data_IF_278419138256
#
_entry.id   IF_278419138256
#
_cell.length_a   1.000
_cell.length_b   1.000
_cell.length_c   1.000
_cell.angle_alpha   90.00
_cell.angle_beta   90.00
_cell.angle_gamma   90.00
#
_symmetry.space_group_name_H-M   'P 1'
#
loop_
_entity.id
_entity.type
_entity.pdbx_description
1 polymer ?
#
# COMPACT_ATOMS: atom_id res chain seq x y z
N UNK A 1 -13.46 36.27 49.88
CA UNK A 1 -13.02 34.94 50.40
C UNK A 1 -14.75 34.53 50.40
N UNK A 2 -14.96 33.03 50.26
CA UNK A 2 -16.11 32.39 49.86
C UNK A 2 -16.45 32.09 48.57
N UNK A 3 -16.60 30.67 48.18
CA UNK A 3 -16.48 30.34 46.70
C UNK A 3 -17.22 30.37 45.99
N UNK A 4 -17.20 30.79 44.62
CA UNK A 4 -18.23 29.92 43.20
C UNK A 4 -18.54 28.69 43.06
N UNK A 5 -19.60 28.13 43.44
CA UNK A 5 -20.16 26.71 43.74
C UNK A 5 -20.59 26.59 42.26
N UNK A 6 -19.05 25.56 41.81
CA UNK A 6 -19.33 24.44 40.64
C UNK A 6 -20.57 23.77 40.86
N UNK A 7 -21.30 23.49 39.45
CA UNK A 7 -21.77 22.72 39.66
C UNK A 7 -21.61 21.27 38.79
N UNK A 8 -21.79 20.49 39.74
CA UNK A 8 -21.30 18.90 39.07
C UNK A 8 -21.69 18.16 38.50
N UNK A 9 -22.31 18.43 37.41
CA UNK A 9 -22.67 17.76 36.34
C UNK A 9 -22.24 17.78 34.84
N UNK A 10 -21.08 17.67 34.37
CA UNK A 10 -21.54 17.92 32.86
C UNK A 10 -20.84 16.49 32.30
N UNK A 11 -21.23 15.39 32.45
CA UNK A 11 -20.39 14.64 30.84
C UNK A 11 -19.61 14.28 31.44
N UNK A 12 -19.53 12.54 32.06
CA UNK A 12 -19.02 11.84 31.35
C UNK A 12 -18.65 11.67 30.22
N UNK A 13 -17.38 11.66 29.15
CA UNK A 13 -16.91 11.49 27.88
C UNK A 13 -15.38 10.69 28.03
N UNK A 14 -16.16 9.41 28.28
CA UNK A 14 -14.80 8.01 27.50
C UNK A 14 -13.66 8.42 27.56
N UNK A 15 -13.27 7.94 28.21
CA UNK A 15 -11.92 7.41 28.41
C UNK A 15 -12.10 6.21 28.20
N UNK A 16 -12.38 5.44 26.58
CA UNK A 16 -12.15 3.91 26.52
C UNK A 16 -10.97 3.56 25.81
N UNK A 17 -10.04 3.26 27.07
CA UNK A 17 -8.55 2.96 27.19
C UNK A 17 -8.29 2.14 25.77
N UNK A 18 -7.84 2.18 24.91
CA UNK A 18 -7.58 2.10 23.40
C UNK A 18 -6.57 0.77 24.33
N UNK A 19 -6.56 -0.55 24.34
CA UNK A 19 -6.03 -1.49 24.37
C UNK A 19 -5.52 -1.78 23.27
N UNK A 20 -4.12 -1.65 22.92
CA UNK A 20 -3.81 -1.96 22.02
C UNK A 20 -3.81 -3.51 21.52
N UNK A 21 -4.80 -3.72 20.85
CA UNK A 21 -4.93 -5.30 20.59
C UNK A 21 -3.84 -5.85 20.32
N UNK A 22 -3.32 -6.74 20.67
CA UNK A 22 -1.89 -7.55 20.64
C UNK A 22 -2.14 -8.11 19.22
N UNK A 23 -0.95 -8.16 18.49
CA UNK A 23 -0.68 -8.24 17.42
C UNK A 23 -1.23 -10.12 16.86
N UNK A 24 -1.06 -10.68 18.08
CA UNK A 24 -0.85 -12.18 17.75
C UNK A 24 -2.09 -12.49 17.49
N UNK A 25 -2.46 -14.00 16.39
CA UNK A 25 -3.65 -14.65 16.12
C UNK A 25 -4.14 -15.22 17.77
N UNK A 26 -5.24 -14.79 17.87
CA UNK A 26 -5.82 -15.09 19.26
C UNK A 26 -5.66 -17.10 19.15
N UNK A 27 -5.44 -18.13 19.62
CA UNK A 27 -5.09 -19.71 19.63
C UNK A 27 -6.63 -20.06 19.16
N UNK A 28 -7.60 -19.19 19.42
CA UNK A 28 -9.13 -19.54 19.39
C UNK A 28 -9.67 -19.34 18.24
N UNK A 29 -9.02 -18.68 16.96
CA UNK A 29 -9.15 -17.80 15.71
C UNK A 29 -8.00 -18.53 14.73
N UNK A 30 -8.71 -19.04 13.23
CA UNK A 30 -7.98 -19.15 12.24
C UNK A 30 -8.05 -17.72 11.55
N UNK A 31 -6.59 -17.50 11.08
CA UNK A 31 -6.62 -15.92 10.32
C UNK A 31 -6.91 -16.15 8.78
N UNK A 32 -7.42 -15.15 8.19
CA UNK A 32 -7.88 -15.60 6.63
C UNK A 32 -7.56 -14.44 6.12
N UNK A 33 -6.76 -14.21 5.07
CA UNK A 33 -6.36 -13.29 4.57
C UNK A 33 -6.99 -12.73 3.35
N UNK A 34 -8.30 -11.57 3.66
CA UNK A 34 -8.55 -10.88 2.63
C UNK A 34 -7.52 -10.27 1.40
N UNK A 35 -7.69 -10.38 0.01
CA UNK A 35 -7.26 -9.32 -0.96
C UNK A 35 -7.01 -8.18 -0.76
N UNK A 36 -6.25 -7.37 -0.63
CA UNK A 36 -5.57 -6.04 -0.55
C UNK A 36 -6.48 -5.23 -1.26
N UNK A 37 -7.42 -4.10 -1.27
CA UNK A 37 -7.96 -3.71 -2.15
C UNK A 37 -7.36 -2.77 -3.25
N UNK A 38 -7.86 -2.71 -4.15
CA UNK A 38 -6.83 -2.24 -5.57
C UNK A 38 -7.30 -0.46 -5.59
N UNK A 39 -6.48 0.12 -5.19
CA UNK A 39 -6.83 1.92 -5.63
C UNK A 39 -6.90 2.29 -7.09
N UNK A 40 -6.60 1.91 -7.77
CA UNK A 40 -6.70 2.00 -9.40
C UNK A 40 -6.54 0.29 -10.42
N UNK A 41 -7.41 0.74 -11.32
CA UNK A 41 -7.41 -0.30 -12.11
C UNK A 41 -7.33 0.44 -13.50
N UNK A 42 -6.23 -0.57 -14.49
CA UNK A 42 -5.82 0.16 -15.87
C UNK A 42 -4.62 -0.63 -16.33
N UNK A 43 -4.91 -0.61 -17.28
CA UNK A 43 -3.69 -1.77 -18.56
C UNK A 43 -2.69 -1.19 -18.03
N UNK A 44 -1.91 -0.13 -17.85
CA UNK A 44 -0.67 0.50 -17.52
C UNK A 44 -0.36 0.65 -15.43
N UNK A 45 -1.51 -0.29 -15.28
CA UNK A 45 -0.86 0.29 -13.75
C UNK A 45 -0.55 -1.65 -13.33
N UNK A 46 0.71 -1.76 -12.55
CA UNK A 46 1.52 -2.81 -12.52
C UNK A 46 1.13 -3.07 -10.83
N UNK A 47 0.98 -4.96 -10.51
CA UNK A 47 1.08 -4.94 -8.73
C UNK A 47 2.75 -5.88 -9.39
N UNK A 48 3.42 -5.30 -7.70
CA UNK A 48 4.76 -5.89 -7.93
C UNK A 48 4.20 -6.61 -7.05
N UNK A 49 4.60 -8.60 -6.98
CA UNK A 49 4.75 -9.69 -5.53
C UNK A 49 6.00 -10.05 -5.78
N UNK A 50 6.34 -10.44 -4.69
CA UNK A 50 7.46 -11.44 -4.59
C UNK A 50 7.33 -12.55 -5.41
N UNK A 51 6.33 -13.24 -5.71
CA UNK A 51 5.75 -14.88 -6.13
C UNK A 51 6.34 -14.67 -7.68
N UNK A 52 6.13 -13.59 -8.62
CA UNK A 52 6.06 -13.47 -9.56
C UNK A 52 7.66 -13.68 -10.24
N UNK A 53 7.78 -14.11 -11.22
CA UNK A 53 9.84 -13.73 -11.73
C UNK A 53 9.86 -12.76 -11.89
N UNK A 54 10.82 -12.39 -11.42
CA UNK A 54 12.14 -11.03 -11.73
C UNK A 54 11.68 -10.30 -13.34
N UNK A 55 12.68 -11.19 -13.36
CA UNK A 55 12.53 -10.96 -15.21
C UNK A 55 11.22 -10.67 -15.58
N UNK A 56 10.41 -11.58 -15.44
CA UNK A 56 9.02 -11.99 -16.70
C UNK A 56 8.33 -10.15 -16.08
N UNK A 57 8.31 -9.63 -14.98
CA UNK A 57 8.13 -8.39 -14.53
C UNK A 57 8.88 -7.52 -14.97
N UNK A 58 10.25 -7.46 -15.39
CA UNK A 58 10.86 -6.47 -15.81
C UNK A 58 10.61 -6.31 -17.24
N UNK A 59 10.93 -7.35 -18.12
CA UNK A 59 10.21 -7.41 -19.49
C UNK A 59 8.58 -7.28 -19.82
N UNK A 60 7.79 -7.31 -18.72
CA UNK A 60 6.42 -7.22 -19.27
C UNK A 60 6.03 -4.92 -18.77
N UNK A 61 7.17 -5.13 -17.78
CA UNK A 61 6.99 -3.36 -17.78
C UNK A 61 7.99 -2.53 -19.39
N UNK A 62 8.78 -3.13 -19.23
CA UNK A 62 9.68 -2.66 -20.92
C UNK A 62 8.85 -2.69 -21.95
N UNK A 63 7.78 -3.95 -22.19
CA UNK A 63 7.03 -4.40 -23.04
C UNK A 63 5.92 -3.51 -23.30
N UNK A 64 5.34 -2.43 -22.00
CA UNK A 64 4.24 -1.57 -21.92
C UNK A 64 4.65 -0.08 -22.81
N UNK A 65 5.84 -0.02 -21.98
CA UNK A 65 6.77 1.05 -22.64
C UNK A 65 7.21 1.23 -24.08
N UNK A 66 7.97 0.17 -24.57
CA UNK A 66 7.99 -0.05 -26.09
C UNK A 66 6.49 -0.02 -26.50
N UNK A 67 5.31 0.24 -26.06
CA UNK A 67 4.18 -0.53 -27.41
C UNK A 67 3.68 1.43 -27.20
N UNK A 68 4.41 2.00 -26.42
CA UNK A 68 3.78 3.41 -26.82
C UNK A 68 3.06 4.13 -25.14
N UNK A 69 3.13 3.06 -24.12
CA UNK A 69 2.43 3.59 -23.09
C UNK A 69 2.79 4.92 -22.76
N UNK A 70 2.39 6.27 -22.08
CA UNK A 70 2.46 7.18 -21.96
C UNK A 70 3.42 7.26 -20.94
N UNK A 71 2.52 6.64 -19.57
CA UNK A 71 2.95 5.87 -18.34
C UNK A 71 2.32 4.67 -17.75
N UNK A 72 3.49 4.01 -16.97
CA UNK A 72 3.10 2.87 -16.04
C UNK A 72 3.25 3.39 -14.59
N UNK A 73 1.98 2.27 -13.89
CA UNK A 73 2.33 2.73 -12.62
C UNK A 73 2.93 1.34 -11.91
N UNK A 74 3.86 1.01 -11.24
CA UNK A 74 4.17 0.09 -10.28
C UNK A 74 3.58 0.54 -8.59
N UNK A 75 2.87 -0.62 -8.41
CA UNK A 75 2.12 -0.46 -6.77
C UNK A 75 3.14 -1.57 -6.40
N UNK A 76 3.71 -1.63 -4.85
CA UNK A 76 4.45 -2.19 -4.05
C UNK A 76 3.80 -2.22 -2.99
N UNK A 77 3.50 -3.37 -2.68
CA UNK A 77 2.68 -3.29 -0.78
C UNK A 77 3.68 -4.16 0.27
N UNK A 78 3.91 -3.85 1.46
CA UNK A 78 4.79 -4.37 2.70
C UNK A 78 6.37 -4.76 1.62
N UNK A 79 6.38 -6.28 2.28
CA UNK A 79 7.45 -6.83 1.73
C UNK A 79 7.64 -6.26 0.13
N UNK A 80 7.21 -6.54 -0.77
CA UNK A 80 7.59 -6.46 -2.43
C UNK A 80 7.76 -4.84 -2.77
N UNK A 81 7.68 -3.43 -1.34
CA UNK A 81 8.81 -2.61 -2.15
C UNK A 81 9.73 -2.40 -2.48
N UNK A 82 10.77 -3.06 -1.92
CA UNK A 82 12.28 -3.53 -2.31
C UNK A 82 12.32 -3.46 -3.50
N UNK A 83 11.23 -4.60 -3.97
CA UNK A 83 11.25 -5.32 -5.58
C UNK A 83 10.67 -4.37 -6.35
N UNK A 84 9.79 -3.44 -5.98
CA UNK A 84 8.95 -2.12 -7.14
C UNK A 84 10.25 -1.04 -6.75
N UNK A 85 10.72 -0.80 -6.24
CA UNK A 85 12.54 0.18 -6.37
C UNK A 85 13.24 -0.44 -7.22
N UNK A 86 13.87 -1.37 -6.92
CA UNK A 86 14.22 -2.35 -7.66
C UNK A 86 14.06 -2.44 -9.43
N UNK A 87 12.76 -2.78 -9.76
CA UNK A 87 12.59 -3.14 -10.93
C UNK A 87 12.23 -1.48 -11.46
N UNK A 88 11.55 -0.19 -10.92
CA UNK A 88 12.00 0.85 -11.01
C UNK A 88 13.32 1.80 -11.68
N UNK A 89 14.28 1.46 -10.69
CA UNK A 89 15.58 1.61 -11.15
C UNK A 89 16.68 1.11 -12.24
N UNK A 90 16.03 -0.21 -12.39
CA UNK A 90 16.08 -0.90 -13.41
C UNK A 90 15.46 -0.61 -15.01
N UNK A 91 14.46 -0.05 -14.81
CA UNK A 91 13.85 0.90 -15.99
C UNK A 91 14.07 2.32 -16.32
N UNK A 92 14.15 2.80 -15.03
CA UNK A 92 15.38 4.21 -15.47
C UNK A 92 16.39 3.79 -16.35
N UNK A 93 17.40 2.47 -15.58
CA UNK A 93 18.53 2.45 -16.20
C UNK A 93 18.45 2.15 -17.84
N UNK A 94 17.79 0.85 -18.02
CA UNK A 94 16.92 1.35 -19.69
C UNK A 94 16.42 1.92 -20.70
N UNK A 95 15.67 3.10 -20.15
CA UNK A 95 15.07 3.84 -20.74
C UNK A 95 15.52 5.31 -20.29
N UNK A 96 17.00 5.23 -20.01
CA UNK A 96 18.06 6.50 -19.48
C UNK A 96 17.54 7.41 -20.89
N UNK A 97 17.19 8.62 -20.14
CA UNK A 97 16.62 10.06 -20.76
C UNK A 97 15.54 10.27 -21.34
N UNK A 98 14.41 9.05 -21.69
CA UNK A 98 13.43 8.95 -22.42
C UNK A 98 11.93 8.99 -21.49
N UNK A 99 12.32 8.60 -19.87
CA UNK A 99 11.43 8.49 -18.68
C UNK A 99 11.89 9.38 -17.52
N UNK A 100 11.05 9.64 -16.90
CA UNK A 100 11.19 10.37 -15.36
C UNK A 100 10.05 9.25 -14.21
N UNK A 101 10.91 9.42 -12.91
CA UNK A 101 9.93 8.17 -11.92
C UNK A 101 9.37 9.38 -11.26
N UNK A 102 8.32 9.41 -10.56
CA UNK A 102 7.99 9.97 -9.28
C UNK A 102 7.44 8.80 -8.27
N UNK A 103 7.63 8.99 -7.23
CA UNK A 103 7.89 7.92 -6.42
C UNK A 103 6.75 8.62 -5.05
N UNK A 104 5.70 8.32 -4.79
CA UNK A 104 4.75 7.84 -3.68
C UNK A 104 4.27 7.07 -2.49
N UNK A 105 4.64 7.53 -1.37
CA UNK A 105 4.27 6.54 -0.04
C UNK A 105 2.94 6.38 0.36
N UNK A 106 2.44 5.73 0.65
CA UNK A 106 1.01 5.41 1.46
C UNK A 106 1.27 4.32 2.63
N UNK A 107 0.32 4.14 2.86
CA UNK A 107 -0.55 3.10 4.01
C UNK A 107 -1.90 2.64 3.37
N UNK A 108 -1.99 1.13 3.26
CA UNK A 108 -3.12 0.67 2.86
C UNK A 108 -4.04 -0.53 3.97
N UNK A 109 -4.93 -0.05 4.50
CA UNK A 109 -5.93 -1.33 5.63
C UNK A 109 -5.98 -2.14 4.59
N UNK A 110 -5.55 -3.38 5.35
CA UNK A 110 -6.08 -4.52 5.24
C UNK A 110 -6.71 -5.62 5.79
N UNK A 111 -8.21 -5.73 5.29
CA UNK A 111 -8.97 -6.94 6.06
C UNK A 111 -8.63 -7.94 5.75
N UNK A 112 -8.54 -9.05 7.63
CA UNK A 112 -8.65 -10.53 7.59
C UNK A 112 -9.59 -10.56 8.42
N UNK A 113 -10.12 -12.20 7.98
CA UNK A 113 -11.08 -12.24 8.66
C UNK A 113 -11.13 -13.50 9.74
N UNK A 114 -11.28 -13.52 10.49
CA UNK A 114 -11.16 -14.05 12.41
C UNK A 114 -11.89 -15.47 11.95
N UNK A 115 -11.61 -16.78 11.62
CA UNK A 115 -13.00 -17.55 11.65
C UNK A 115 -12.71 -18.26 13.11
N UNK A 116 -13.83 -18.48 13.78
CA UNK A 116 -13.39 -19.28 14.84
C UNK A 116 -13.39 -20.75 15.40
N UNK A 117 -12.46 -21.41 16.02
CA UNK A 117 -12.08 -22.56 15.96
C UNK A 117 -12.84 -23.29 16.67
N UNK A 118 -14.00 -23.17 17.76
CA UNK A 118 -15.01 -22.91 18.80
C UNK A 118 -16.19 -22.87 18.64
N UNK A 119 -17.13 -23.84 18.74
CA UNK A 119 -18.94 -23.06 18.78
C UNK A 119 -19.02 -22.09 19.62
N UNK A 120 -18.07 -21.80 20.30
CA UNK A 120 -18.29 -20.32 21.62
C UNK A 120 -18.07 -18.93 21.48
N UNK A 121 -17.75 -18.91 19.83
CA UNK A 121 -16.95 -17.84 19.29
C UNK A 121 -17.65 -18.24 17.86
N UNK A 122 -17.78 -16.13 17.90
CA UNK A 122 -18.56 -15.42 17.07
C UNK A 122 -17.36 -15.47 15.71
N UNK A 123 -17.65 -15.27 14.34
CA UNK A 123 -16.80 -14.82 13.28
C UNK A 123 -16.29 -12.79 13.45
N UNK A 124 -15.15 -13.05 13.02
CA UNK A 124 -14.09 -11.79 13.27
C UNK A 124 -14.43 -11.08 12.25
N UNK A 125 -13.77 -10.03 12.54
CA UNK A 125 -12.39 -9.22 11.33
C UNK A 125 -11.55 -8.32 11.86
N UNK A 126 -10.34 -8.30 11.38
CA UNK A 126 -9.46 -7.05 11.95
C UNK A 126 -8.86 -6.80 10.73
N UNK A 127 -8.35 -5.02 10.95
CA UNK A 127 -7.87 -4.56 10.21
C UNK A 127 -6.23 -4.22 10.66
N UNK A 128 -5.10 -4.51 9.66
CA UNK A 128 -3.84 -4.39 9.61
C UNK A 128 -3.52 -3.27 8.47
N UNK A 129 -2.64 -2.15 9.13
CA UNK A 129 -1.98 -1.22 8.03
C UNK A 129 -0.99 -1.75 7.83
N UNK A 130 -0.38 -1.65 6.28
CA UNK A 130 1.04 -2.14 5.65
C UNK A 130 0.96 -1.24 4.48
N UNK A 131 2.70 -0.55 4.82
CA UNK A 131 3.00 0.94 3.71
C UNK A 131 2.81 -0.41 2.25
N UNK A 132 2.67 0.93 1.68
CA UNK A 132 2.73 1.17 0.13
C UNK A 132 3.57 1.58 -0.72
N UNK A 133 4.07 1.40 -1.79
CA UNK A 133 4.55 2.41 -2.57
C UNK A 133 3.91 2.24 -3.87
N UNK A 134 4.23 3.54 -4.32
CA UNK A 134 3.30 4.16 -5.82
C UNK A 134 4.23 4.92 -6.74
N UNK A 135 5.20 4.09 -7.52
CA UNK A 135 5.92 3.93 -8.58
C UNK A 135 5.35 4.69 -9.75
N UNK A 136 5.21 6.11 -10.50
CA UNK A 136 5.09 6.30 -11.73
C UNK A 136 6.21 6.50 -12.70
N UNK A 137 5.98 5.96 -13.70
CA UNK A 137 7.27 5.69 -14.78
C UNK A 137 6.56 6.63 -15.73
N UNK A 138 7.14 7.89 -16.40
CA UNK A 138 6.55 8.28 -17.37
C UNK A 138 7.24 8.96 -18.43
N UNK A 139 7.18 8.74 -19.61
CA UNK A 139 7.89 9.38 -20.80
C UNK A 139 8.15 11.07 -20.84
N UNK A 140 9.25 11.16 -20.60
CA UNK A 140 9.47 12.93 -20.85
C UNK A 140 9.63 12.84 -22.22
N UNK A 141 9.00 13.81 -22.60
CA UNK A 141 9.11 14.26 -24.17
C UNK A 141 10.62 15.03 -24.43
N UNK A 142 11.67 14.99 -25.16
CA UNK A 142 12.39 15.82 -24.98
C UNK A 142 12.20 17.11 -25.95
N UNK A 143 11.55 17.87 -24.81
CA UNK A 143 11.41 19.21 -24.47
C UNK A 143 13.11 19.86 -24.98
N UNK A 144 13.54 19.89 -25.75
CA UNK A 144 14.67 20.46 -26.60
C UNK A 144 15.88 20.57 -25.30
N UNK A 145 16.59 19.99 -25.06
CA UNK A 145 18.46 20.39 -24.43
C UNK A 145 18.84 20.58 -25.24
N UNK A 146 18.79 22.21 -25.78
CA UNK A 146 19.15 22.98 -26.50
C UNK A 146 18.98 24.38 -25.65
N UNK A 147 19.67 24.82 -24.79
CA UNK A 147 19.58 25.90 -24.04
C UNK A 147 21.16 26.18 -23.63
N UNK A 148 21.90 26.57 -24.69
CA UNK A 148 22.88 27.84 -24.16
C UNK A 148 24.34 26.94 -23.97
#
# INVERSE_FOLDING_TARGET
>A
MADVMADPNSLQKKEETKKKQKRYPNKNYALKKRLPPRPVNGDNVLFITKKTNFKAQLDKCCDLLTRGEKEIILHGLGAAIQRCCNLALQLEILFSGTCQIEVNTGSVDLVDDLEPLTDELDFGSQIRHSSSIHIRIFRTAMLGSNQN
#
